data_IF_088545553661
#
_entry.id   IF_088545553661
#
_cell.length_a   1.000
_cell.length_b   1.000
_cell.length_c   1.000
_cell.angle_alpha   90.00
_cell.angle_beta   90.00
_cell.angle_gamma   90.00
#
_symmetry.space_group_name_H-M   'P 1'
#
loop_
_entity.id
_entity.type
_entity.pdbx_description
1 polymer ?
#
# COMPACT_ATOMS: atom_id res chain seq x y z
N UNK A 1 71.23 -37.71 -14.96
CA UNK A 1 70.35 -38.13 -13.43
C UNK A 1 69.63 -36.77 -13.16
N UNK A 2 68.30 -36.53 -13.61
CA UNK A 2 68.12 -34.91 -13.40
C UNK A 2 67.34 -35.77 -12.06
N UNK A 3 67.47 -35.29 -10.53
CA UNK A 3 66.55 -35.44 -9.49
C UNK A 3 65.12 -34.35 -9.58
N UNK A 4 64.28 -35.29 -9.31
CA UNK A 4 62.48 -34.23 -9.29
C UNK A 4 62.61 -33.56 -7.69
N UNK A 5 62.40 -32.31 -8.29
CA UNK A 5 62.02 -31.82 -6.49
C UNK A 5 61.08 -32.27 -5.39
N UNK A 6 61.14 -32.96 -4.47
CA UNK A 6 60.42 -33.38 -3.80
C UNK A 6 58.76 -32.71 -3.08
N UNK A 7 58.12 -33.16 -3.73
CA UNK A 7 57.07 -32.32 -4.02
C UNK A 7 56.01 -32.44 -1.93
N UNK A 8 57.20 -32.57 -0.99
CA UNK A 8 56.39 -33.42 0.11
C UNK A 8 56.77 -31.60 0.85
N UNK A 9 56.56 -30.68 0.25
CA UNK A 9 56.92 -29.75 1.44
C UNK A 9 55.72 -28.44 1.23
N UNK A 10 54.46 -29.13 0.38
CA UNK A 10 53.31 -28.18 -0.32
C UNK A 10 52.43 -28.27 1.07
N UNK A 11 52.88 -29.66 1.67
CA UNK A 11 51.25 -29.47 2.78
C UNK A 11 51.62 -29.07 4.22
N UNK A 12 51.97 -27.67 4.00
CA UNK A 12 52.58 -27.03 5.50
C UNK A 12 51.11 -26.10 5.63
N UNK A 13 51.08 -26.75 6.72
CA UNK A 13 49.86 -26.10 8.00
C UNK A 13 48.90 -25.18 7.21
N UNK A 14 47.92 -25.92 7.02
CA UNK A 14 46.45 -25.09 6.91
C UNK A 14 46.62 -25.22 8.96
N UNK A 15 47.33 -24.41 9.84
CA UNK A 15 46.96 -23.75 11.28
C UNK A 15 45.84 -23.76 10.71
N UNK A 16 44.71 -24.31 11.76
CA UNK A 16 43.45 -23.81 12.13
C UNK A 16 43.81 -22.75 13.05
N UNK A 17 43.67 -21.55 12.53
CA UNK A 17 43.63 -20.47 13.59
C UNK A 17 42.78 -21.35 15.03
N UNK A 18 43.27 -21.23 15.89
CA UNK A 18 42.98 -21.48 17.44
C UNK A 18 42.03 -20.77 17.53
N UNK A 19 40.27 -20.46 17.51
CA UNK A 19 39.67 -20.05 17.87
C UNK A 19 39.65 -19.41 19.47
N UNK A 20 40.72 -18.34 19.93
CA UNK A 20 41.27 -17.87 21.10
C UNK A 20 40.68 -16.95 21.63
N UNK A 21 39.84 -16.04 20.62
CA UNK A 21 38.77 -15.43 21.50
C UNK A 21 37.04 -15.55 21.37
N UNK A 22 36.63 -16.22 22.36
CA UNK A 22 35.35 -16.95 22.51
C UNK A 22 34.53 -15.87 22.70
N UNK A 23 35.38 -15.49 24.02
CA UNK A 23 34.02 -14.36 24.64
C UNK A 23 34.36 -12.81 23.66
N UNK A 24 35.04 -12.91 22.96
CA UNK A 24 34.69 -11.88 22.50
C UNK A 24 33.67 -11.58 21.09
N UNK A 25 33.56 -12.64 20.74
CA UNK A 25 33.14 -12.91 19.52
C UNK A 25 31.18 -13.56 19.75
N UNK A 26 31.10 -14.05 21.34
CA UNK A 26 29.61 -14.11 21.35
C UNK A 26 29.52 -12.66 21.97
N UNK A 27 30.21 -12.09 22.88
CA UNK A 27 30.15 -10.82 22.96
C UNK A 27 29.72 -9.59 22.00
N UNK A 28 29.92 -9.88 20.62
CA UNK A 28 29.79 -9.42 19.08
C UNK A 28 27.89 -9.47 18.77
N UNK A 29 28.24 -11.45 18.73
CA UNK A 29 27.28 -11.41 18.41
C UNK A 29 25.42 -11.57 19.23
N UNK A 30 26.16 -11.25 20.78
CA UNK A 30 24.87 -10.81 21.73
C UNK A 30 24.72 -9.12 20.95
N UNK A 31 25.75 -8.30 21.00
CA UNK A 31 25.51 -7.00 20.54
C UNK A 31 25.31 -7.17 19.12
N UNK A 32 25.14 -7.52 18.65
CA UNK A 32 24.61 -7.62 17.10
C UNK A 32 23.15 -7.74 16.75
N UNK A 33 23.04 -8.83 17.60
CA UNK A 33 21.31 -9.28 17.60
C UNK A 33 20.55 -8.46 18.65
N UNK A 34 20.87 -7.78 20.04
CA UNK A 34 20.48 -6.44 20.31
C UNK A 34 19.99 -5.28 19.79
N UNK A 35 21.00 -5.16 18.91
CA UNK A 35 20.90 -4.08 17.69
C UNK A 35 20.25 -4.12 16.63
N UNK A 36 19.70 -5.28 16.65
CA UNK A 36 18.79 -5.83 15.59
C UNK A 36 17.61 -5.43 15.94
N UNK A 37 17.34 -6.34 17.01
CA UNK A 37 15.85 -6.65 17.80
C UNK A 37 15.76 -4.73 18.41
N UNK A 38 16.67 -3.48 18.67
CA UNK A 38 16.32 -2.51 18.93
C UNK A 38 16.18 -2.10 17.64
N UNK A 39 16.83 -2.07 16.32
CA UNK A 39 15.81 -1.50 15.15
C UNK A 39 14.43 -2.05 14.91
N UNK A 40 14.32 -3.25 14.74
CA UNK A 40 12.82 -3.98 14.87
C UNK A 40 11.95 -3.62 15.88
N UNK A 41 12.33 -2.66 17.16
CA UNK A 41 11.25 -2.65 18.02
C UNK A 41 11.00 -0.98 17.37
N UNK A 42 12.61 0.17 17.10
CA UNK A 42 12.14 1.15 17.07
C UNK A 42 10.77 1.56 15.54
N UNK A 43 11.23 0.55 14.55
CA UNK A 43 10.82 0.40 13.27
C UNK A 43 9.22 0.26 13.64
N UNK A 44 8.67 -1.33 14.15
CA UNK A 44 7.76 -1.18 15.08
C UNK A 44 7.15 0.11 15.98
N UNK A 45 7.40 0.50 16.67
CA UNK A 45 7.05 1.36 16.84
C UNK A 45 7.17 2.71 16.44
N UNK A 46 7.63 2.90 15.35
CA UNK A 46 7.27 4.54 14.40
C UNK A 46 6.13 4.21 13.73
N UNK A 47 5.80 2.84 13.15
CA UNK A 47 4.67 2.18 12.59
C UNK A 47 3.35 2.19 13.70
N UNK A 48 3.41 2.26 14.96
CA UNK A 48 2.45 2.29 15.71
C UNK A 48 2.46 3.95 15.70
N UNK A 49 3.13 4.44 16.03
CA UNK A 49 3.27 6.33 15.95
C UNK A 49 2.35 6.88 14.86
N UNK A 50 2.56 6.39 13.27
CA UNK A 50 1.77 6.59 12.23
C UNK A 50 0.38 6.28 12.11
N UNK A 51 0.13 4.99 12.80
CA UNK A 51 -1.11 5.05 13.18
C UNK A 51 -2.15 5.97 13.95
N UNK A 52 -1.47 6.23 15.13
CA UNK A 52 -1.63 7.04 16.23
C UNK A 52 -1.58 8.81 15.53
N UNK A 53 -0.97 8.83 14.69
CA UNK A 53 -1.02 10.22 14.51
C UNK A 53 -2.03 10.47 13.05
N UNK A 54 -2.62 9.66 12.83
CA UNK A 54 -3.75 9.01 11.67
C UNK A 54 -5.38 8.30 12.53
N UNK A 55 -5.47 8.70 13.66
CA UNK A 55 -6.19 8.68 14.81
C UNK A 55 -7.57 9.29 14.81
N UNK A 56 -7.19 10.28 14.17
CA UNK A 56 -8.51 11.57 13.76
C UNK A 56 -9.15 10.63 13.01
N UNK A 57 -8.81 9.70 11.94
CA UNK A 57 -10.28 9.68 10.67
C UNK A 57 -10.83 8.46 11.50
N UNK A 58 -12.31 8.79 11.04
CA UNK A 58 -13.63 8.14 11.78
C UNK A 58 -13.47 7.11 11.52
N UNK A 59 -14.33 5.96 11.36
CA UNK A 59 -14.06 4.71 11.35
C UNK A 59 -15.02 4.87 9.06
N UNK A 60 -14.34 3.91 8.44
CA UNK A 60 -15.22 3.63 7.31
C UNK A 60 -16.57 3.53 7.45
N UNK A 61 -17.52 3.75 6.45
CA UNK A 61 -19.14 3.85 5.91
C UNK A 61 -18.77 2.25 5.78
N UNK A 62 -19.79 1.92 5.77
CA UNK A 62 -19.92 -0.10 5.72
C UNK A 62 -21.35 0.32 4.39
N UNK A 63 -21.05 -0.37 3.31
CA UNK A 63 -21.92 -0.35 2.41
C UNK A 63 -23.67 -0.36 2.81
N UNK A 64 -24.77 0.74 2.12
CA UNK A 64 -25.74 0.43 3.05
C UNK A 64 -26.20 -1.30 2.06
N UNK A 65 -27.61 -1.66 3.21
CA UNK A 65 -28.24 -3.01 2.50
C UNK A 65 -28.49 -3.63 1.29
N UNK A 66 -28.86 -1.93 0.61
CA UNK A 66 -29.36 -2.06 -0.78
C UNK A 66 -28.75 -1.42 -1.31
N UNK A 67 -27.55 -1.43 -2.21
CA UNK A 67 -26.54 -0.87 -2.79
C UNK A 67 -27.26 0.29 -4.04
N UNK A 68 -28.68 -0.55 -4.57
CA UNK A 68 -29.18 -0.28 -5.73
C UNK A 68 -28.09 -1.36 -6.79
N UNK A 69 -28.63 -0.99 -8.58
CA UNK A 69 -28.32 -1.73 -9.15
C UNK A 69 -26.74 -1.40 -9.68
N UNK A 70 -26.07 -2.24 -9.86
CA UNK A 70 -24.81 -2.03 -10.17
C UNK A 70 -24.39 -1.26 -11.72
N UNK A 71 -23.94 0.20 -11.94
CA UNK A 71 -23.83 0.91 -12.96
C UNK A 71 -22.72 0.50 -13.94
N UNK A 72 -21.67 0.24 -12.77
CA UNK A 72 -19.97 -0.31 -13.85
C UNK A 72 -19.41 -1.41 -12.44
N UNK A 73 -18.75 -2.36 -12.64
CA UNK A 73 -17.96 -3.29 -12.20
C UNK A 73 -16.60 -3.43 -12.45
N UNK A 74 -15.95 -3.57 -11.46
CA UNK A 74 -14.06 -3.51 -11.98
C UNK A 74 -13.51 -4.33 -11.16
N UNK A 75 -12.92 -5.81 -11.76
CA UNK A 75 -12.00 -6.65 -11.10
C UNK A 75 -10.33 -6.00 -10.94
N UNK A 76 -9.44 -5.91 -10.29
CA UNK A 76 -8.81 -5.55 -10.13
C UNK A 76 -7.57 -5.73 -9.28
N UNK A 77 -6.51 -4.26 -8.49
CA UNK A 77 -5.90 -4.49 -7.74
C UNK A 77 -5.99 -2.87 -6.88
N UNK A 78 -5.99 -2.57 -5.68
CA UNK A 78 -5.76 -1.35 -5.18
C UNK A 78 -4.83 -1.27 -4.44
N UNK A 79 -4.05 -0.54 -4.49
CA UNK A 79 -2.58 0.55 -4.70
C UNK A 79 -2.55 1.09 -3.04
N UNK A 80 -3.40 1.22 -2.68
CA UNK A 80 -3.58 2.16 -1.25
C UNK A 80 -3.98 3.54 -1.84
N UNK A 81 -4.49 4.73 -0.15
CA UNK A 81 -4.68 5.53 -0.24
C UNK A 81 -3.91 6.53 0.42
N UNK A 82 -3.78 7.44 0.05
CA UNK A 82 -2.91 9.17 0.20
C UNK A 82 -3.88 9.86 0.36
N UNK A 83 -2.96 10.77 1.52
CA UNK A 83 -3.93 12.10 1.29
C UNK A 83 -3.78 12.97 0.11
N UNK A 84 -5.29 13.53 -0.58
CA UNK A 84 -5.01 14.09 -2.04
C UNK A 84 -4.18 15.13 -2.36
N UNK A 85 -3.52 14.90 -3.42
CA UNK A 85 -2.61 15.73 -4.09
C UNK A 85 -1.57 15.48 -3.18
N UNK A 86 -1.18 14.59 -2.36
CA UNK A 86 0.38 13.91 -1.89
C UNK A 86 -0.08 12.60 -1.69
N UNK A 87 0.65 11.97 -3.28
CA UNK A 87 1.06 10.72 -3.47
C UNK A 87 2.33 10.10 -2.91
N UNK A 88 3.03 10.80 -2.00
CA UNK A 88 3.59 10.00 -1.01
C UNK A 88 3.52 9.48 0.66
N UNK A 89 2.13 10.46 0.80
CA UNK A 89 1.44 10.48 1.81
C UNK A 89 0.50 9.63 2.50
N UNK A 90 0.60 8.08 2.36
CA UNK A 90 0.02 7.10 2.53
C UNK A 90 -0.46 6.91 3.55
N UNK A 91 -1.80 6.71 3.81
CA UNK A 91 -3.06 6.81 4.77
C UNK A 91 -2.99 5.04 5.46
N UNK A 92 -2.45 4.99 6.60
CA UNK A 92 -2.48 3.28 7.00
C UNK A 92 -3.52 3.17 8.18
N UNK A 93 -4.47 4.04 8.46
CA UNK A 93 -5.50 3.62 9.13
C UNK A 93 -6.54 3.04 8.43
N UNK A 94 -7.34 2.42 9.61
CA UNK A 94 -8.39 1.39 9.08
C UNK A 94 -7.93 0.39 7.22
N UNK A 95 -6.92 0.32 7.85
CA UNK A 95 -6.23 -0.82 6.32
C UNK A 95 -5.98 -0.08 4.84
N UNK A 96 -6.16 1.10 4.82
CA UNK A 96 -6.51 2.43 3.82
C UNK A 96 -5.38 2.08 3.11
N UNK A 97 -4.07 1.65 3.72
CA UNK A 97 -2.28 1.57 3.04
C UNK A 97 -2.14 -0.38 2.69
N UNK A 98 -2.95 -0.91 2.48
CA UNK A 98 -2.83 -2.19 2.34
C UNK A 98 -3.39 -2.48 0.57
N UNK A 99 -2.13 -2.85 0.64
CA UNK A 99 -2.57 -3.68 -0.79
C UNK A 99 -3.20 -4.47 -0.84
N UNK A 100 -4.52 -5.06 -2.28
CA UNK A 100 -4.85 -6.16 -2.32
C UNK A 100 -5.15 -6.74 -3.41
N UNK A 101 -5.93 -7.76 -3.63
CA UNK A 101 -7.25 -7.88 -4.82
C UNK A 101 -8.33 -6.75 -4.77
N UNK A 102 -8.88 -6.46 -5.45
CA UNK A 102 -10.06 -5.77 -5.36
C UNK A 102 -11.35 -6.01 -6.29
N UNK A 103 -12.86 -5.82 -5.71
CA UNK A 103 -13.68 -5.79 -6.95
C UNK A 103 -14.59 -4.38 -6.76
N UNK A 104 -14.16 -3.75 -7.33
CA UNK A 104 -15.04 -2.08 -7.23
C UNK A 104 -16.40 -2.61 -7.84
N UNK A 105 -17.50 -1.77 -6.90
CA UNK A 105 -18.79 -2.38 -7.93
C UNK A 105 -19.21 -0.44 -7.20
N UNK A 106 -19.95 0.29 -8.47
CA UNK A 106 -20.41 1.75 -8.48
C UNK A 106 -22.21 1.44 -8.73
N UNK A 107 -22.58 1.93 -7.61
CA UNK A 107 -23.96 2.05 -7.93
C UNK A 107 -24.27 3.62 -7.28
N UNK A 108 -25.59 4.11 -7.25
CA UNK A 108 -26.30 5.02 -7.33
C UNK A 108 -26.02 5.97 -5.57
N UNK A 109 -25.70 4.40 -5.05
CA UNK A 109 -25.41 4.77 -3.44
C UNK A 109 -23.99 5.13 -3.53
N UNK A 110 -23.02 4.94 -3.85
CA UNK A 110 -21.35 5.41 -3.89
C UNK A 110 -20.69 4.29 -4.68
N UNK A 111 -19.63 4.26 -4.19
CA UNK A 111 -18.34 2.90 -4.38
C UNK A 111 -18.13 2.04 -3.79
N UNK A 112 -18.42 0.98 -3.82
CA UNK A 112 -18.09 -0.61 -3.02
C UNK A 112 -16.96 -0.75 -2.89
N UNK A 113 -16.31 -1.37 -2.15
CA UNK A 113 -14.89 -1.47 -2.84
C UNK A 113 -14.25 -3.07 -1.52
N UNK A 114 -14.78 -3.73 -2.42
CA UNK A 114 -14.57 -5.22 -1.62
C UNK A 114 -12.77 -5.68 -2.03
N UNK A 115 -12.45 -6.39 -0.80
CA UNK A 115 -10.71 -6.30 -1.11
C UNK A 115 -10.42 -7.60 0.18
N UNK A 116 -10.36 -8.67 -1.27
CA UNK A 116 -10.32 -10.09 -0.44
C UNK A 116 -8.61 -10.25 0.26
N UNK A 117 -8.99 -10.21 1.90
CA UNK A 117 -7.75 -10.80 2.69
C UNK A 117 -7.51 -9.43 3.23
N UNK A 118 -8.33 -8.22 3.25
CA UNK A 118 -8.36 -6.49 3.68
C UNK A 118 -9.85 -6.39 3.93
N UNK A 119 -9.67 -5.44 4.84
CA UNK A 119 -10.79 -4.39 5.13
C UNK A 119 -11.79 -3.56 4.34
N UNK A 120 -12.60 -4.09 3.87
CA UNK A 120 -13.60 -3.98 2.78
C UNK A 120 -14.04 -2.44 3.52
N UNK A 121 -14.19 -1.39 2.15
CA UNK A 121 -14.72 -0.04 2.41
C UNK A 121 -16.27 0.18 1.56
N UNK A 122 -16.59 1.24 1.59
CA UNK A 122 -17.46 1.93 1.07
C UNK A 122 -17.37 3.43 0.98
N UNK A 123 -17.84 4.02 0.04
CA UNK A 123 -17.21 5.70 0.04
C UNK A 123 -18.86 5.76 -1.04
N UNK A 124 -19.72 6.44 0.07
CA UNK A 124 -21.20 7.21 -0.49
C UNK A 124 -21.02 8.44 -1.26
N UNK A 125 -21.48 8.32 -2.43
CA UNK A 125 -21.83 9.07 -3.39
C UNK A 125 -21.64 10.64 -3.28
N UNK A 126 -22.07 10.99 -1.98
CA UNK A 126 -22.07 12.14 -1.63
C UNK A 126 -20.64 12.89 -1.52
N UNK A 127 -19.33 11.31 -0.98
CA UNK A 127 -18.21 11.93 -0.70
C UNK A 127 -16.93 11.90 -1.59
N UNK A 128 -17.70 11.55 -2.62
CA UNK A 128 -16.89 11.35 -4.06
C UNK A 128 -16.78 13.24 -4.57
N UNK A 129 -15.82 13.24 -4.96
CA UNK A 129 -15.16 14.84 -5.13
C UNK A 129 -14.54 14.63 -6.87
N UNK A 130 -14.03 13.48 -7.18
CA UNK A 130 -12.93 13.61 -8.63
C UNK A 130 -12.74 11.99 -8.43
N UNK A 131 -12.76 12.10 -9.82
CA UNK A 131 -12.30 10.67 -10.48
C UNK A 131 -11.21 11.20 -11.92
N UNK A 132 -9.89 10.06 -11.79
CA UNK A 132 -8.89 10.85 -12.86
C UNK A 132 -8.67 9.47 -12.93
N UNK A 133 -7.41 9.84 -13.82
CA UNK A 133 -6.09 8.70 -14.44
C UNK A 133 -4.74 9.13 -13.88
N UNK A 134 -4.30 8.47 -13.29
CA UNK A 134 -2.89 9.00 -13.03
C UNK A 134 -1.65 8.09 -12.89
N UNK A 135 -0.20 8.11 -13.23
CA UNK A 135 0.46 7.42 -13.01
C UNK A 135 1.31 7.00 -11.71
N UNK A 136 0.97 7.69 -10.36
CA UNK A 136 1.76 7.41 -9.17
C UNK A 136 0.68 7.57 -8.23
N UNK A 137 0.80 6.57 -7.03
CA UNK A 137 -0.05 6.52 -5.82
C UNK A 137 0.86 5.95 -4.90
N UNK A 138 0.60 6.15 -3.50
CA UNK A 138 1.64 5.59 -2.48
C UNK A 138 3.09 5.03 -2.62
N UNK A 139 3.88 6.10 -3.26
CA UNK A 139 5.05 5.35 -3.89
C UNK A 139 5.29 5.05 -5.03
N UNK A 140 4.24 4.24 -5.83
CA UNK A 140 4.21 3.71 -6.65
C UNK A 140 4.07 4.15 -8.21
N UNK A 141 4.86 4.16 -8.67
CA UNK A 141 4.37 4.72 -10.51
C UNK A 141 4.35 3.03 -11.17
N UNK A 142 3.48 3.64 -11.83
CA UNK A 142 3.24 2.55 -13.12
C UNK A 142 2.88 3.36 -14.61
N UNK A 143 2.53 2.92 -15.60
CA UNK A 143 2.60 3.62 -16.72
C UNK A 143 1.71 4.37 -17.22
N UNK A 144 1.60 5.78 -17.68
CA UNK A 144 0.66 6.68 -17.83
C UNK A 144 -0.44 6.20 -17.95
N UNK A 145 -1.44 6.74 -17.49
CA UNK A 145 -2.75 6.26 -17.10
C UNK A 145 -3.23 4.85 -17.15
N UNK A 146 -2.45 4.25 -16.39
CA UNK A 146 -2.51 2.77 -15.85
C UNK A 146 -3.29 2.89 -13.94
N UNK A 147 -3.53 3.95 -14.14
CA UNK A 147 -3.84 3.99 -12.38
C UNK A 147 -5.41 4.67 -12.26
N UNK A 148 -6.74 4.51 -11.99
CA UNK A 148 -7.87 5.20 -11.58
C UNK A 148 -7.40 5.45 -9.96
N UNK A 149 -7.29 6.83 -10.29
CA UNK A 149 -7.47 7.68 -8.56
C UNK A 149 -9.31 8.08 -8.57
N UNK A 150 -9.30 7.72 -7.60
CA UNK A 150 -10.62 8.35 -6.83
C UNK A 150 -10.10 8.81 -5.59
N UNK A 151 -10.85 10.20 -5.88
CA UNK A 151 -10.97 11.43 -4.73
C UNK A 151 -12.48 12.04 -3.99
N UNK A 152 -12.00 11.25 -2.68
CA UNK A 152 -12.90 11.37 -1.37
C UNK A 152 -13.12 11.98 -0.61
N UNK A 153 -13.51 12.44 0.50
CA UNK A 153 -13.91 13.04 1.60
C UNK A 153 -14.24 12.01 2.57
N UNK A 154 -13.84 12.07 3.62
CA UNK A 154 -13.36 11.34 5.05
C UNK A 154 -13.27 11.68 6.25
N UNK A 155 -14.60 12.21 6.82
CA UNK A 155 -14.42 13.10 8.16
C UNK A 155 -13.80 15.08 7.25
N UNK A 156 -12.85 15.13 7.91
CA UNK A 156 -12.22 16.96 7.23
C UNK A 156 -11.05 16.53 6.13
N UNK A 157 -10.62 15.36 5.91
CA UNK A 157 -9.50 14.86 5.09
C UNK A 157 -10.18 14.83 3.23
N UNK A 158 -9.31 15.09 2.65
CA UNK A 158 -9.94 14.43 1.18
C UNK A 158 -8.49 13.47 0.94
N UNK A 159 -8.81 12.47 0.31
CA UNK A 159 -8.24 11.31 0.47
C UNK A 159 -8.25 10.44 -0.75
N UNK A 160 -6.63 10.43 -1.40
CA UNK A 160 -6.66 9.55 -3.25
C UNK A 160 -6.62 7.86 -2.85
N UNK A 161 -7.76 7.79 -3.38
CA UNK A 161 -7.52 6.00 -3.59
C UNK A 161 -7.36 5.73 -4.97
N UNK A 162 -6.16 4.61 -5.48
CA UNK A 162 -5.86 4.20 -6.56
C UNK A 162 -6.61 2.91 -6.56
N UNK A 163 -6.56 2.86 -7.87
CA UNK A 163 -7.20 1.37 -8.39
C UNK A 163 -6.47 1.00 -9.88
N UNK A 164 -6.14 -0.08 -9.97
CA UNK A 164 -5.86 -0.53 -11.07
C UNK A 164 -6.56 -2.08 -11.73
N UNK A 165 -7.37 -1.84 -12.82
CA UNK A 165 -7.67 -2.76 -13.30
C UNK A 165 -7.20 -3.86 -14.06
N UNK A 166 -8.20 -5.27 -14.31
CA UNK A 166 -7.07 -6.08 -15.14
C UNK A 166 -7.31 -5.72 -16.27
N UNK A 167 -8.17 -5.07 -16.58
CA UNK A 167 -8.32 -4.18 -17.98
C UNK A 167 -8.30 -3.10 -18.37
N UNK A 168 -6.89 -2.47 -18.56
CA UNK A 168 -6.83 -1.43 -18.62
C UNK A 168 -7.86 0.07 -19.40
N UNK A 169 -8.91 -0.47 -20.70
CA UNK A 169 -9.33 -0.13 -21.38
C UNK A 169 -10.32 1.07 -20.22
N UNK A 170 -10.77 -0.13 -19.46
CA UNK A 170 -12.09 0.20 -18.49
C UNK A 170 -11.78 1.16 -17.65
N UNK A 171 -10.76 2.23 -17.43
CA UNK A 171 -10.04 3.19 -16.74
C UNK A 171 -11.15 4.36 -16.88
N UNK A 172 -10.98 4.81 -19.14
CA UNK A 172 -11.87 5.77 -18.66
C UNK A 172 -13.12 6.17 -18.64
N UNK A 173 -14.10 4.62 -19.24
CA UNK A 173 -15.17 4.78 -18.70
C UNK A 173 -15.60 4.89 -17.16
N UNK A 174 -14.67 4.07 -16.13
CA UNK A 174 -14.84 4.75 -14.86
C UNK A 174 -14.56 6.37 -14.39
N UNK A 175 -13.69 6.85 -15.14
CA UNK A 175 -13.46 8.34 -14.84
C UNK A 175 -14.27 8.98 -15.74
N UNK A 176 -15.44 9.07 -16.45
CA UNK A 176 -15.89 9.70 -16.86
C UNK A 176 -17.47 9.29 -16.04
N UNK A 177 -17.69 7.85 -16.04
CA UNK A 177 -18.93 7.37 -15.49
C UNK A 177 -19.09 7.94 -13.60
N UNK A 178 -17.88 8.24 -13.20
CA UNK A 178 -17.61 8.87 -12.38
C UNK A 178 -18.23 10.43 -11.82
N UNK A 179 -17.48 10.98 -12.49
CA UNK A 179 -17.38 12.27 -12.91
C UNK A 179 -18.55 12.71 -13.41
N UNK A 180 -19.54 12.23 -14.16
CA UNK A 180 -20.95 12.53 -14.58
C UNK A 180 -21.58 12.78 -12.96
N UNK A 181 -21.32 11.44 -12.15
CA UNK A 181 -22.42 11.14 -10.77
C UNK A 181 -22.14 12.07 -10.04
N UNK A 182 -20.98 12.58 -9.40
CA UNK A 182 -20.49 13.66 -9.00
C UNK A 182 -20.94 14.95 -9.19
N UNK A 183 -20.88 15.49 -10.36
CA UNK A 183 -21.34 16.89 -11.16
C UNK A 183 -22.90 16.71 -10.69
N UNK A 184 -23.71 15.37 -11.04
CA UNK A 184 -25.41 15.48 -11.18
C UNK A 184 -25.67 16.01 -9.40
N UNK A 185 -24.87 15.19 -8.33
CA UNK A 185 -25.13 15.54 -6.95
C UNK A 185 -24.48 16.66 -6.54
N UNK A 186 -23.68 17.25 -7.46
CA UNK A 186 -23.53 18.92 -6.72
C UNK A 186 -24.44 20.04 -7.19
N UNK A 187 -24.38 19.27 -8.55
CA UNK A 187 -26.14 20.52 -9.48
C UNK A 187 -27.64 20.31 -8.09
N UNK A 188 -27.67 19.16 -7.71
CA UNK A 188 -28.87 18.67 -7.10
C UNK A 188 -28.78 19.24 -5.41
N UNK A 189 -27.36 19.33 -5.06
CA UNK A 189 -27.44 19.68 -3.06
C UNK A 189 -26.91 21.49 -3.64
N UNK A 190 -26.90 22.04 -4.67
CA UNK A 190 -26.91 23.44 -4.76
C UNK A 190 -28.45 24.53 -5.21
N UNK A 191 -29.31 23.56 -5.16
CA UNK A 191 -30.59 23.71 -5.94
C UNK A 191 -31.57 23.69 -4.11
#
# INVERSE_FOLDING_TARGET
MTSLPDLTYIAAEQKSAEVTDWAARVGWLVGLALFVALIYWLMREGWKWRGTLQGDLPELPDAPDEPGEARLTMSGRYHGSTTAGQWLDRIVAHGLGTRSRVELTLTDAGLDVVRPGAADFFVPLAALREARLDKGIAGKVLTEGGLLVVTWAHGERLIDSGFRSDTAAEHNEWVRTLNQMINKTETEGAR
#
